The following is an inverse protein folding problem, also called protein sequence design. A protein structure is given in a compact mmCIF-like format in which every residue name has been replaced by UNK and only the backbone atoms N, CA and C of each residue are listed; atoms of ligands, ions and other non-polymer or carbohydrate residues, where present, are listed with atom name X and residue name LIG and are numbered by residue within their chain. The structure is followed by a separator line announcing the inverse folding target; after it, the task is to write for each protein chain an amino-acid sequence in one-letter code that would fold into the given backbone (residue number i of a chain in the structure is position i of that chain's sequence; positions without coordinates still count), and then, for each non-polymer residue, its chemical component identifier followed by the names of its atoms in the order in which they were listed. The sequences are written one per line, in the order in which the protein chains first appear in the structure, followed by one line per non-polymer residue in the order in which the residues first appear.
data_IF_551097536914
#
_entry.id   IF_551097536914
#
_cell.length_a   1.000
_cell.length_b   1.000
_cell.length_c   1.000
_cell.angle_alpha   90.00
_cell.angle_beta   90.00
_cell.angle_gamma   90.00
#
_symmetry.space_group_name_H-M   'P 1'
#
loop_
_entity.id
_entity.type
_entity.pdbx_description
1 polymer ?
#
# COMPACT_ATOMS: atom_id res chain seq x y z
N UNK A 1 17.71 -23.15 12.41
CA UNK A 1 17.36 -21.46 12.82
C UNK A 1 17.64 -20.67 12.24
N UNK A 2 16.91 -19.72 11.62
CA UNK A 2 16.90 -18.76 10.86
C UNK A 2 17.47 -17.30 11.65
N UNK A 3 18.34 -16.68 11.14
CA UNK A 3 18.67 -15.14 11.94
C UNK A 3 17.94 -14.34 11.46
N UNK A 4 17.10 -13.69 12.40
CA UNK A 4 16.57 -12.63 12.67
C UNK A 4 17.14 -11.54 11.90
N UNK A 5 16.96 -11.47 10.56
CA UNK A 5 17.66 -9.91 10.18
C UNK A 5 16.92 -9.24 10.52
N UNK A 6 17.71 -7.88 10.53
CA UNK A 6 17.61 -6.32 10.96
C UNK A 6 15.80 -6.20 10.55
N UNK A 7 14.90 -6.26 11.66
CA UNK A 7 13.25 -5.78 11.69
C UNK A 7 13.21 -4.97 11.39
N UNK A 8 12.94 -4.26 9.85
CA UNK A 8 12.60 -2.86 9.20
C UNK A 8 11.52 -2.24 10.22
N UNK A 9 11.82 -1.47 11.38
CA UNK A 9 10.97 -0.86 12.54
C UNK A 9 10.18 0.65 11.07
N UNK A 10 8.79 0.18 10.69
CA UNK A 10 8.43 0.97 10.00
C UNK A 10 8.27 2.54 10.51
N UNK A 11 7.59 2.82 12.34
CA UNK A 11 7.35 3.74 12.77
C UNK A 11 8.00 4.05 14.42
N UNK A 12 8.07 4.89 14.76
CA UNK A 12 8.34 5.34 16.51
C UNK A 12 7.06 5.10 17.14
N UNK A 13 5.77 4.70 16.72
CA UNK A 13 4.37 4.90 17.43
C UNK A 13 3.62 4.01 16.11
N UNK A 14 3.50 2.83 16.54
CA UNK A 14 3.17 1.63 15.26
C UNK A 14 1.61 1.04 15.88
N UNK A 15 1.11 1.70 16.80
CA UNK A 15 -0.42 1.46 16.82
C UNK A 15 -1.26 2.32 16.15
N UNK A 16 -1.87 2.23 15.32
CA UNK A 16 -2.47 2.62 14.28
C UNK A 16 -3.60 3.38 14.90
N UNK A 17 -4.60 4.39 14.47
CA UNK A 17 -5.65 5.05 15.29
C UNK A 17 -7.04 4.41 14.53
N UNK A 18 -7.75 4.01 15.40
CA UNK A 18 -9.18 3.48 14.96
C UNK A 18 -10.30 4.08 15.38
N UNK A 19 -11.13 4.20 14.30
CA UNK A 19 -12.49 4.69 14.58
C UNK A 19 -13.48 3.71 15.39
N UNK A 20 -13.67 4.01 16.90
CA UNK A 20 -13.75 3.07 17.99
C UNK A 20 -15.20 2.51 17.26
N UNK A 21 -16.52 3.26 16.66
CA UNK A 21 -17.70 2.77 16.50
C UNK A 21 -18.01 2.39 14.97
N UNK A 22 -16.86 2.72 14.26
CA UNK A 22 -16.43 1.78 13.02
C UNK A 22 -15.79 0.39 13.28
N UNK A 23 -14.89 0.32 14.08
CA UNK A 23 -13.94 -0.89 14.75
C UNK A 23 -12.78 -1.08 13.19
N UNK A 24 -12.44 0.50 12.36
CA UNK A 24 -11.96 0.41 11.21
C UNK A 24 -10.97 1.69 11.67
N UNK A 25 -9.76 1.38 10.23
CA UNK A 25 -8.45 2.41 10.43
C UNK A 25 -8.97 4.23 10.49
N UNK A 26 -8.69 4.79 11.47
CA UNK A 26 -9.30 6.24 11.13
C UNK A 26 -8.13 6.85 10.25
N UNK A 27 -8.66 7.08 9.10
CA UNK A 27 -7.81 7.20 7.93
C UNK A 27 -8.25 9.11 8.21
N UNK A 28 -9.23 9.88 8.92
CA UNK A 28 -9.78 11.04 9.12
C UNK A 28 -8.63 12.32 9.32
N UNK A 29 -7.54 12.35 9.95
CA UNK A 29 -6.21 12.81 10.11
C UNK A 29 -5.13 12.59 9.62
N UNK A 30 -5.58 11.75 8.02
CA UNK A 30 -4.23 11.22 7.29
C UNK A 30 -3.78 9.96 7.72
N UNK A 31 -2.99 9.09 6.52
CA UNK A 31 -2.31 8.09 6.95
C UNK A 31 -1.22 7.76 6.29
N UNK A 32 -0.59 7.31 6.95
CA UNK A 32 0.88 6.45 6.27
C UNK A 32 1.41 5.66 6.75
N UNK A 33 0.85 4.14 5.83
CA UNK A 33 1.07 2.45 6.27
C UNK A 33 1.36 1.65 5.20
N UNK A 34 1.91 0.55 5.85
CA UNK A 34 1.72 -0.65 4.73
C UNK A 34 0.47 -1.16 4.81
N UNK A 35 0.03 -1.45 4.07
CA UNK A 35 -1.53 -2.17 4.16
C UNK A 35 -1.03 -4.04 3.22
N UNK A 36 0.19 -3.78 2.48
CA UNK A 36 0.20 -5.25 1.92
C UNK A 36 1.79 -5.72 1.88
N UNK A 37 2.15 -6.87 2.23
CA UNK A 37 3.55 -7.64 2.22
C UNK A 37 3.31 -8.48 1.34
N UNK A 38 4.21 -8.66 -0.02
CA UNK A 38 4.18 -9.18 -1.21
C UNK A 38 5.92 -9.86 -0.84
N UNK A 39 6.06 -11.18 -0.17
CA UNK A 39 7.84 -11.78 -0.45
C UNK A 39 7.86 -12.28 -1.74
N UNK A 40 9.19 -12.08 -2.74
CA UNK A 40 8.99 -12.38 -3.94
C UNK A 40 10.86 -13.99 -3.64
N UNK A 41 11.53 -14.39 -4.46
CA UNK A 41 12.72 -14.84 -4.56
C UNK A 41 13.54 -13.80 -4.07
N UNK A 42 13.79 -12.86 -4.51
CA UNK A 42 14.97 -11.73 -4.42
C UNK A 42 15.17 -10.26 -3.81
N UNK A 43 13.97 -10.55 -3.36
CA UNK A 43 13.25 -8.95 -2.75
C UNK A 43 11.55 -8.94 -1.82
N UNK A 44 11.32 -7.96 -1.58
CA UNK A 44 10.20 -7.74 -0.57
C UNK A 44 9.94 -6.24 -1.29
N UNK A 45 8.04 -6.74 -1.17
CA UNK A 45 7.75 -5.60 -1.93
C UNK A 45 6.20 -5.47 -0.92
N UNK A 46 6.04 -4.19 -0.82
CA UNK A 46 5.26 -3.35 0.47
C UNK A 46 4.11 -2.53 -0.36
N UNK A 47 3.36 -2.46 -0.45
CA UNK A 47 1.73 -1.42 -0.55
C UNK A 47 1.76 -0.90 0.33
N UNK A 48 2.20 0.34 0.38
CA UNK A 48 2.25 1.83 1.00
C UNK A 48 0.64 2.44 0.80
N UNK A 49 -0.10 2.84 1.57
CA UNK A 49 -0.87 3.74 1.72
C UNK A 49 -0.91 4.93 1.73
N UNK A 50 -0.59 6.28 1.27
CA UNK A 50 -0.69 7.54 2.10
C UNK A 50 -1.97 8.26 2.01
N UNK A 51 -2.36 8.87 2.64
CA UNK A 51 -3.44 9.82 3.00
C UNK A 51 -3.14 11.08 3.18
N UNK A 52 -3.27 11.83 2.41
CA UNK A 52 -3.56 13.83 2.61
C UNK A 52 -4.84 13.44 2.89
N UNK A 53 -4.98 14.92 3.79
CA UNK A 53 -6.63 15.23 4.07
C UNK A 53 -6.53 16.89 3.58
N UNK A 54 -7.73 17.60 2.58
CA UNK A 54 -7.43 18.73 2.29
C UNK A 54 -8.49 19.31 2.97
N UNK A 55 -9.08 20.38 3.90
CA UNK A 55 -9.71 21.12 4.67
C UNK A 55 -9.85 22.43 3.39
N UNK A 56 -11.04 21.70 2.90
CA UNK A 56 -11.67 23.30 2.18
C UNK A 56 -13.25 23.60 2.21
N UNK A 57 -13.63 24.18 2.33
CA UNK A 57 -14.65 25.33 2.63
C UNK A 57 -15.30 24.44 3.99
N UNK A 58 -14.58 24.25 4.94
CA UNK A 58 -15.50 23.14 6.01
C UNK A 58 -15.31 21.48 5.85
N UNK A 59 -15.04 21.59 4.98
CA UNK A 59 -15.04 19.87 4.47
C UNK A 59 -13.86 19.12 4.56
N UNK A 60 -13.73 18.04 5.03
CA UNK A 60 -12.09 17.34 4.91
C UNK A 60 -12.55 16.26 3.58
N UNK A 61 -11.66 16.58 2.60
CA UNK A 61 -11.19 15.79 1.05
C UNK A 61 -10.17 14.83 1.31
N UNK A 62 -10.52 13.74 1.35
CA UNK A 62 -9.11 12.80 1.43
C UNK A 62 -8.47 12.80 0.16
N UNK A 63 -7.64 12.80 -0.21
CA UNK A 63 -6.59 12.20 -1.29
C UNK A 63 -5.87 11.61 -0.96
N UNK A 64 -5.67 9.52 -1.53
CA UNK A 64 -5.23 9.01 -1.47
C UNK A 64 -4.26 8.64 -2.40
N UNK A 65 -2.95 8.10 -1.97
CA UNK A 65 -1.91 7.82 -3.19
C UNK A 65 -1.17 6.44 -2.71
N UNK A 66 -1.19 5.26 -3.59
CA UNK A 66 -0.78 4.00 -3.33
C UNK A 66 0.43 3.79 -4.08
N UNK A 67 1.60 3.20 -3.28
CA UNK A 67 2.58 3.19 -3.72
C UNK A 67 3.24 1.44 -3.43
N UNK A 68 4.03 0.72 -4.45
CA UNK A 68 4.61 -0.01 -4.37
C UNK A 68 6.08 -0.44 -3.96
N UNK A 69 6.71 0.05 -2.70
CA UNK A 69 7.96 -0.35 -2.22
C UNK A 69 8.82 -1.38 -2.72
N UNK A 70 9.55 -1.63 -3.11
CA UNK A 70 10.79 -2.60 -3.59
C UNK A 70 11.81 -2.35 -2.75
N UNK A 71 12.26 -3.11 -1.99
CA UNK A 71 13.41 -3.65 -0.40
C UNK A 71 13.87 -5.06 -1.25
N UNK A 72 15.00 -4.93 -0.78
CA UNK A 72 16.10 -6.28 -0.85
C UNK A 72 16.31 -6.45 0.71
N UNK A 73 16.44 -8.03 0.92
CA UNK A 73 16.37 -8.83 1.98
C UNK A 73 17.19 -7.95 2.87
N UNK A 74 18.29 -6.84 2.88
CA UNK A 74 18.72 -6.42 3.98
C UNK A 74 17.75 -4.99 4.55
N UNK A 75 16.58 -4.89 3.56
CA UNK A 75 15.72 -3.31 3.82
C UNK A 75 15.98 -2.18 3.46
N UNK A 76 16.90 -2.23 2.35
CA UNK A 76 17.55 -0.99 1.76
C UNK A 76 15.78 -1.06 0.27
N UNK A 77 15.76 0.62 0.34
CA UNK A 77 14.48 0.49 -0.61
C UNK A 77 15.45 0.36 -2.04
N UNK A 78 15.56 -0.25 -3.06
CA UNK A 78 15.84 -0.13 -4.59
C UNK A 78 14.60 -0.08 -5.24
N UNK A 79 13.31 0.25 -5.40
CA UNK A 79 12.48 0.74 -6.23
C UNK A 79 11.22 1.50 -5.55
N UNK A 80 10.30 1.88 -6.37
CA UNK A 80 9.37 2.74 -6.09
C UNK A 80 8.26 3.03 -6.76
N UNK A 81 7.20 2.29 -6.80
CA UNK A 81 5.94 2.47 -8.13
C UNK A 81 4.77 3.15 -7.67
N UNK A 82 4.15 4.59 -8.23
CA UNK A 82 3.65 5.30 -7.66
C UNK A 82 1.91 4.99 -8.29
N UNK A 83 1.11 4.93 -7.70
CA UNK A 83 -0.12 4.36 -8.43
C UNK A 83 -1.62 6.31 -7.59
N UNK A 84 -2.26 6.67 -8.62
CA UNK A 84 -3.43 7.17 -7.78
C UNK A 84 -4.86 6.65 -8.01
N UNK A 85 -4.95 5.43 -8.60
CA UNK A 85 -6.41 4.41 -8.49
C UNK A 85 -5.57 3.89 -7.04
N UNK A 86 -6.73 3.40 -6.68
CA UNK A 86 -6.86 2.34 -5.40
C UNK A 86 -6.60 1.13 -5.92
N UNK A 87 -5.58 0.50 -5.54
CA UNK A 87 -5.15 -1.13 -5.29
C UNK A 87 -5.63 -1.56 -4.78
N UNK A 88 -6.69 -2.96 -5.01
CA UNK A 88 -6.46 -3.62 -4.08
C UNK A 88 -5.64 -4.19 -3.34
N UNK A 89 -5.35 -5.57 -4.75
CA UNK A 89 -3.61 -6.15 -4.51
C UNK A 89 -2.84 -6.15 -5.47
N UNK A 90 -1.62 -6.63 -5.68
CA UNK A 90 -0.80 -7.04 -6.64
C UNK A 90 -0.24 -8.32 -6.52
N UNK A 91 0.67 -8.29 -7.69
CA UNK A 91 1.45 -9.18 -7.40
C UNK A 91 2.60 -9.29 -8.30
N UNK A 92 4.12 -10.07 -8.25
CA UNK A 92 5.08 -9.53 -9.17
C UNK A 92 5.50 -10.72 -10.00
N UNK A 93 5.93 -10.63 -11.10
CA UNK A 93 6.31 -11.77 -11.97
C UNK A 93 7.86 -10.98 -12.16
N UNK A 94 9.05 -11.35 -10.99
CA UNK A 94 10.53 -11.17 -11.37
C UNK A 94 11.32 -11.51 -12.27
N UNK A 95 10.91 -12.33 -12.84
CA UNK A 95 11.27 -13.19 -14.37
C UNK A 95 11.20 -12.28 -15.54
N UNK A 96 9.90 -11.57 -15.38
CA UNK A 96 9.33 -10.88 -16.99
C UNK A 96 9.59 -9.52 -16.25
N UNK A 97 9.57 -9.01 -14.93
CA UNK A 97 9.99 -7.30 -14.37
C UNK A 97 7.96 -6.89 -14.62
N UNK A 98 7.16 -7.92 -14.51
CA UNK A 98 5.95 -7.77 -14.89
C UNK A 98 5.47 -7.34 -12.72
N UNK A 99 4.59 -5.86 -13.09
CA UNK A 99 3.77 -5.86 -12.09
C UNK A 99 2.24 -5.80 -12.62
N UNK A 100 1.40 -6.63 -11.25
CA UNK A 100 0.19 -6.88 -11.96
C UNK A 100 -0.47 -6.31 -10.41
N UNK A 101 -1.42 -5.13 -10.66
CA UNK A 101 -2.16 -4.71 -10.13
C UNK A 101 -4.05 -5.14 -10.53
N UNK A 102 -4.50 -5.40 -8.77
CA UNK A 102 -6.00 -5.86 -8.64
C UNK A 102 -6.85 -4.42 -8.71
N UNK A 103 -7.17 -3.49 -9.18
CA UNK A 103 -8.18 -3.05 -9.56
C UNK A 103 -9.36 -2.53 -8.69
N UNK A 104 -10.03 -2.77 -7.42
CA UNK A 104 -11.44 -2.88 -7.18
C UNK A 104 -11.99 -1.22 -7.40
N UNK A 105 -13.24 -1.52 -8.04
CA UNK A 105 -14.45 -0.67 -8.59
C UNK A 105 -15.13 -0.94 -8.09
N UNK A 106 -16.12 -0.18 -7.52
CA UNK A 106 -17.49 -0.48 -6.97
C UNK A 106 -18.25 0.64 -7.83
N UNK A 107 -19.19 0.19 -9.36
CA UNK A 107 -20.36 1.43 -9.53
C UNK A 107 -21.57 0.68 -9.63
N UNK A 108 -22.47 1.65 -8.13
CA UNK A 108 -23.39 1.43 -8.02
C UNK A 108 -23.46 -0.12 -6.69
N UNK A 109 -24.57 -0.99 -7.12
CA UNK A 109 -23.94 -2.24 -6.38
C UNK A 109 -23.25 -3.23 -7.24
N UNK A 110 -22.52 -3.23 -8.15
CA UNK A 110 -22.01 -4.17 -8.21
C UNK A 110 -20.01 -4.03 -8.04
N UNK A 111 -19.70 -4.86 -8.15
CA UNK A 111 -18.05 -4.62 -7.75
C UNK A 111 -17.21 -5.41 -8.97
N UNK A 112 -16.05 -4.54 -9.48
CA UNK A 112 -15.19 -4.79 -10.29
C UNK A 112 -14.06 -5.13 -10.05
N UNK A 113 -13.39 -6.12 -10.41
CA UNK A 113 -11.97 -6.46 -10.21
C UNK A 113 -11.06 -6.22 -11.67
N UNK A 114 -10.39 -5.14 -12.00
CA UNK A 114 -9.47 -4.71 -13.00
C UNK A 114 -8.47 -4.87 -12.78
N UNK A 115 -7.68 -6.55 -14.02
CA UNK A 115 -6.49 -6.67 -13.94
C UNK A 115 -5.47 -5.66 -14.70
N UNK A 116 -4.71 -5.01 -14.20
CA UNK A 116 -3.46 -3.76 -14.85
C UNK A 116 -2.42 -4.28 -15.07
N UNK A 117 -1.76 -4.00 -16.00
CA UNK A 117 0.31 -5.02 -16.02
C UNK A 117 0.94 -3.57 -16.38
N UNK A 118 2.04 -3.66 -15.62
CA UNK A 118 3.00 -2.19 -15.56
C UNK A 118 4.40 -3.09 -15.37
N UNK A 119 5.50 -2.72 -16.19
CA UNK A 119 6.90 -2.40 -16.08
C UNK A 119 7.12 -2.28 -15.36
N UNK A 120 8.67 -3.59 -14.37
CA UNK A 120 8.82 -2.76 -13.33
C UNK A 120 10.92 -3.25 -13.35
#
# INVERSE_FOLDING_TARGET
QGNLKKSIQFSENPVPRVNEEREALALEEGYNGTSFIFPSENYLYLKRSHVEVEKKGGSYIPHETFTIVKLDWDGNVIGHYSFDEEIGFFCVNEKTSDLYIIVHTIEGMNEYYDLKKYKI
#
